data_IF_007133314574
#
_entry.id   IF_007133314574
#
_cell.length_a   1.000
_cell.length_b   1.000
_cell.length_c   1.000
_cell.angle_alpha   90.00
_cell.angle_beta   90.00
_cell.angle_gamma   90.00
#
_symmetry.space_group_name_H-M   'P 1'
#
loop_
_entity.id
_entity.type
_entity.pdbx_description
1 polymer ?
#
# COMPACT_ATOMS: atom_id res chain seq x y z
N UNK A 1 26.11 12.77 5.79
CA UNK A 1 25.78 12.58 5.52
C UNK A 1 24.87 11.51 5.15
N UNK A 2 24.74 11.03 4.88
CA UNK A 2 23.99 10.34 4.18
C UNK A 2 23.21 9.99 3.92
N UNK A 3 21.84 10.67 4.54
CA UNK A 3 20.76 10.61 4.50
C UNK A 3 20.64 10.39 2.52
N UNK A 4 21.58 10.75 2.19
CA UNK A 4 21.46 10.85 0.48
C UNK A 4 21.29 9.88 -0.26
N UNK A 5 22.09 8.08 0.45
CA UNK A 5 21.69 7.02 0.23
C UNK A 5 20.95 6.53 0.29
N UNK A 6 20.01 7.23 1.73
CA UNK A 6 18.55 6.57 1.86
C UNK A 6 17.85 7.28 1.49
N UNK A 7 17.75 8.35 0.95
CA UNK A 7 16.75 8.99 -0.16
C UNK A 7 16.58 8.58 -1.79
N UNK A 8 18.01 8.27 -2.04
CA UNK A 8 18.40 7.51 -3.07
C UNK A 8 17.32 6.03 -2.99
N UNK A 9 17.81 5.17 -2.12
CA UNK A 9 16.88 3.63 -2.19
C UNK A 9 15.57 3.94 -1.98
N UNK A 10 15.07 5.11 -1.14
CA UNK A 10 13.42 5.13 -1.08
C UNK A 10 13.05 5.41 -2.38
N UNK A 11 13.45 6.56 -3.47
CA UNK A 11 12.91 6.80 -4.51
C UNK A 11 13.34 5.95 -5.70
N UNK A 12 14.22 4.81 -5.48
CA UNK A 12 14.48 3.70 -6.60
C UNK A 12 12.64 2.61 -5.78
N UNK A 13 12.48 2.49 -4.91
CA UNK A 13 11.75 1.98 -4.41
C UNK A 13 10.45 2.20 -4.51
N UNK A 14 10.27 3.30 -4.54
CA UNK A 14 8.90 3.75 -5.16
C UNK A 14 8.92 3.69 -6.63
N UNK A 15 9.61 3.95 -7.09
CA UNK A 15 9.83 4.44 -9.21
C UNK A 15 9.24 2.27 -9.27
N UNK A 16 10.35 1.53 -8.74
CA UNK A 16 10.17 0.22 -8.88
C UNK A 16 8.14 -0.27 -8.66
N UNK A 17 7.75 0.44 -7.43
CA UNK A 17 6.54 -0.23 -7.38
C UNK A 17 5.39 0.72 -7.89
N UNK A 18 6.23 2.22 -8.47
CA UNK A 18 4.93 2.36 -9.57
C UNK A 18 5.16 1.61 -11.13
N UNK A 19 6.43 1.18 -11.38
CA UNK A 19 6.18 0.24 -12.69
C UNK A 19 5.77 -1.03 -12.45
N UNK A 20 5.79 -1.57 -11.25
CA UNK A 20 4.92 -2.82 -10.94
C UNK A 20 4.44 -3.36 -10.09
N UNK A 21 3.72 -2.19 -9.67
CA UNK A 21 2.20 -2.74 -8.97
C UNK A 21 1.53 -2.80 -9.53
N UNK A 22 0.21 -4.14 -9.15
CA UNK A 22 -0.63 -4.10 -9.64
C UNK A 22 -1.74 -4.43 -8.57
N UNK A 23 -3.11 -4.45 -9.23
CA UNK A 23 -4.40 -4.60 -8.19
C UNK A 23 -3.88 -6.24 -7.17
N UNK A 24 -2.79 -7.13 -8.26
CA UNK A 24 -2.55 -8.28 -7.49
C UNK A 24 -1.68 -8.07 -6.24
N UNK A 25 -0.84 -7.52 -6.81
CA UNK A 25 0.32 -7.38 -5.97
C UNK A 25 0.12 -6.23 -4.31
N UNK A 26 -0.78 -5.27 -5.01
CA UNK A 26 -0.48 -3.98 -3.86
C UNK A 26 -1.32 -4.33 -2.91
N UNK A 27 -1.80 -5.65 -2.22
CA UNK A 27 -1.66 -5.24 -0.67
C UNK A 27 -0.91 -5.90 -0.10
N UNK A 28 -0.09 -6.73 -0.89
CA UNK A 28 1.48 -7.25 -0.40
C UNK A 28 2.16 -6.27 -0.33
N UNK A 29 2.48 -5.55 -0.86
CA UNK A 29 3.64 -3.92 -1.19
C UNK A 29 2.87 -3.23 0.38
N UNK A 30 1.25 -3.13 0.21
CA UNK A 30 1.30 -2.64 1.63
C UNK A 30 2.03 -2.94 2.83
N UNK A 31 1.65 -4.50 3.07
CA UNK A 31 1.94 -5.50 3.96
C UNK A 31 2.54 -5.01 4.55
N UNK A 32 4.35 -5.30 3.75
CA UNK A 32 5.29 -4.74 3.18
C UNK A 32 5.68 -3.42 3.73
N UNK A 33 5.20 -2.14 3.22
CA UNK A 33 5.41 -1.05 3.82
C UNK A 33 5.14 -0.95 5.28
N UNK A 34 4.11 -1.61 5.76
CA UNK A 34 3.65 -1.39 7.11
C UNK A 34 4.96 -1.76 8.23
N UNK A 35 5.44 -3.34 7.32
CA UNK A 35 6.55 -3.76 8.17
C UNK A 35 7.74 -3.22 8.50
N UNK A 36 7.79 -2.68 7.35
CA UNK A 36 9.49 -2.20 7.22
C UNK A 36 9.14 -0.40 7.05
N UNK A 37 7.80 -0.02 7.75
CA UNK A 37 7.76 1.36 8.25
C UNK A 37 8.33 2.31 7.03
N UNK A 38 8.02 2.11 5.84
CA UNK A 38 8.13 2.49 4.56
C UNK A 38 6.63 3.57 4.45
N UNK A 39 6.61 4.80 4.92
CA UNK A 39 5.28 5.65 5.26
C UNK A 39 5.16 6.33 3.70
N UNK A 40 6.13 6.00 3.09
CA UNK A 40 5.73 6.84 1.41
C UNK A 40 5.00 5.84 0.65
N UNK A 41 5.78 4.56 0.91
CA UNK A 41 5.33 3.36 -0.13
C UNK A 41 4.05 2.96 0.13
N UNK A 42 3.79 2.96 1.93
CA UNK A 42 2.23 2.46 2.15
C UNK A 42 1.63 3.60 1.87
N UNK A 43 1.49 4.79 1.82
CA UNK A 43 0.40 5.44 1.27
C UNK A 43 0.54 5.70 -0.14
N UNK A 44 1.57 5.43 -1.00
CA UNK A 44 0.96 5.19 -2.49
C UNK A 44 0.61 4.03 -2.67
N UNK A 45 0.42 2.94 -1.87
CA UNK A 45 -0.34 1.61 -2.06
C UNK A 45 -2.02 1.69 -1.37
N UNK A 46 -1.93 2.94 -0.97
CA UNK A 46 -2.79 2.94 0.11
C UNK A 46 -4.20 3.62 -1.02
N UNK A 47 -3.55 4.75 -1.80
CA UNK A 47 -3.76 5.53 -2.78
C UNK A 47 -4.14 4.87 -3.86
N UNK A 48 -3.19 3.91 -4.11
CA UNK A 48 -3.78 3.02 -5.34
C UNK A 48 -4.73 1.92 -5.08
N UNK A 49 -4.80 1.38 -4.14
CA UNK A 49 -5.58 0.59 -3.89
C UNK A 49 -7.35 1.34 -3.52
N UNK A 50 -7.43 2.86 -2.88
CA UNK A 50 -8.41 3.17 -3.42
C UNK A 50 -8.84 3.23 -4.50
N UNK A 51 -7.80 4.02 -5.42
CA UNK A 51 -8.64 3.98 -6.57
C UNK A 51 -9.35 2.69 -7.57
N UNK A 52 -8.66 1.34 -6.49
CA UNK A 52 -9.21 -0.13 -7.61
C UNK A 52 -10.13 -0.79 -6.63
N UNK A 53 -10.31 -0.27 -5.54
CA UNK A 53 -10.80 -0.72 -4.17
C UNK A 53 -11.35 -2.66 -4.87
N UNK A 54 -12.61 -1.93 -5.11
CA UNK A 54 -13.37 -3.06 -5.84
C UNK A 54 -12.33 -4.19 -6.17
N UNK A 55 -11.46 -4.49 -6.88
CA UNK A 55 -10.55 -5.00 -7.70
C UNK A 55 -9.30 -5.52 -6.88
N UNK A 56 -9.12 -4.56 -6.21
CA UNK A 56 -7.99 -4.86 -4.72
C UNK A 56 -8.94 -5.77 -3.65
N UNK A 57 -10.09 -5.80 -3.33
CA UNK A 57 -10.42 -6.30 -2.24
C UNK A 57 -11.35 -7.73 -2.86
N UNK A 58 -11.00 -8.42 -4.15
CA UNK A 58 -11.45 -9.63 -4.58
C UNK A 58 -9.75 -10.41 -4.13
N UNK A 59 -8.77 -9.79 -4.26
CA UNK A 59 -7.28 -11.02 -4.47
C UNK A 59 -7.32 -11.54 -3.51
N UNK A 60 -6.65 -12.76 -3.43
CA UNK A 60 -6.15 -13.69 -2.57
C UNK A 60 -5.35 -12.99 -1.70
N UNK A 61 -4.33 -11.46 -2.52
CA UNK A 61 -3.47 -11.33 -1.43
C UNK A 61 -3.85 -10.11 -0.06
N UNK A 62 -5.33 -9.61 -0.85
CA UNK A 62 -5.80 -8.62 0.34
C UNK A 62 -6.55 -9.73 1.63
N UNK A 63 -7.04 -11.13 0.75
CA UNK A 63 -7.57 -11.72 1.71
C UNK A 63 -6.84 -12.54 2.76
N UNK A 64 -5.54 -12.05 2.34
CA UNK A 64 -4.37 -13.44 2.98
C UNK A 64 -3.70 -12.10 3.94
N UNK A 65 -4.13 -11.14 3.91
CA UNK A 65 -3.42 -10.01 4.92
C UNK A 65 -3.75 -10.42 6.52
N UNK A 66 -2.87 -9.62 7.23
CA UNK A 66 -3.07 -9.94 8.66
C UNK A 66 -4.70 -9.15 8.96
N UNK A 67 -4.96 -9.66 9.74
CA UNK A 67 -6.11 -9.13 10.35
C UNK A 67 -5.89 -7.63 10.84
N UNK A 68 -5.19 -6.89 11.42
CA UNK A 68 -4.52 -5.83 12.06
C UNK A 68 -4.46 -4.79 11.26
N UNK A 69 -3.69 -5.19 9.64
CA UNK A 69 -3.25 -4.81 8.57
C UNK A 69 -5.13 -4.60 7.71
N UNK A 70 -5.48 -5.42 8.01
CA UNK A 70 -6.75 -5.67 6.92
C UNK A 70 -7.80 -5.06 7.62
N UNK A 71 -8.03 -4.46 9.10
CA UNK A 71 -8.77 -3.77 10.11
C UNK A 71 -8.57 -2.27 9.71
N UNK A 72 -6.98 -2.03 9.75
CA UNK A 72 -6.38 -0.38 9.56
C UNK A 72 -6.95 0.16 8.45
N UNK A 73 -6.11 -0.53 7.17
CA UNK A 73 -6.51 -0.36 5.53
C UNK A 73 -7.90 -0.13 5.52
N UNK A 74 -9.11 -0.97 6.25
CA UNK A 74 -10.43 -0.39 6.24
C UNK A 74 -10.65 0.45 6.85
N UNK A 75 -10.34 0.64 7.94
CA UNK A 75 -10.26 2.28 8.78
C UNK A 75 -9.87 3.12 8.24
N UNK A 76 -8.94 3.28 7.16
CA UNK A 76 -8.46 4.44 6.56
C UNK A 76 -9.33 4.82 5.49
N UNK A 77 -9.64 3.96 4.76
CA UNK A 77 -10.53 4.05 3.48
C UNK A 77 -11.80 4.17 3.64
N UNK A 78 -12.28 4.13 4.88
CA UNK A 78 -13.37 4.61 4.95
C UNK A 78 -13.23 5.96 5.75
N UNK A 79 -12.43 6.50 6.47
CA UNK A 79 -11.71 8.15 6.59
C UNK A 79 -11.41 8.89 5.14
N UNK A 80 -11.32 8.15 4.46
CA UNK A 80 -11.34 8.57 2.96
C UNK A 80 -11.96 9.05 2.74
N UNK A 81 -13.42 8.46 2.91
CA UNK A 81 -14.91 8.48 2.09
C UNK A 81 -14.96 6.87 1.00
N UNK A 82 -14.12 6.24 0.84
CA UNK A 82 -13.96 4.99 0.39
C UNK A 82 -15.47 4.40 0.24
N UNK A 83 -16.20 4.01 1.31
CA UNK A 83 -17.62 3.16 1.58
C UNK A 83 -18.47 4.35 1.51
N UNK A 84 -18.04 5.63 1.34
CA UNK A 84 -18.94 6.75 1.46
C UNK A 84 -20.22 6.33 0.25
N UNK A 85 -21.77 5.73 0.75
CA UNK A 85 -22.73 5.63 -0.14
C UNK A 85 -23.57 6.74 -0.69
#
# INVERSE_FOLDING_TARGET
MEPIGRQHLKRKCEELIRQGITVQNVAMLYATAIKYQAKDLEDFCFRFSLNHMTAVTQTEAFSGLDERILKDFITKAALHGAFKS
#
